data_IF_002629350759
#
_entry.id   IF_002629350759
#
_cell.length_a   1.000
_cell.length_b   1.000
_cell.length_c   1.000
_cell.angle_alpha   90.00
_cell.angle_beta   90.00
_cell.angle_gamma   90.00
#
_symmetry.space_group_name_H-M   'P 1'
#
loop_
_entity.id
_entity.type
_entity.pdbx_description
1 polymer ?
#
# COMPACT_ATOMS: atom_id res chain seq x y z
N UNK A 1 -0.68 23.09 30.35
CA UNK A 1 0.51 22.12 29.26
C UNK A 1 -0.12 22.22 28.24
N UNK A 2 0.62 23.00 27.21
CA UNK A 2 -0.35 22.40 25.26
C UNK A 2 -0.29 20.88 24.76
N UNK A 3 -0.53 20.39 24.64
CA UNK A 3 -0.33 18.98 23.60
C UNK A 3 0.50 19.34 22.78
N UNK A 4 1.54 19.27 22.89
CA UNK A 4 2.04 19.67 21.16
C UNK A 4 1.99 18.23 20.39
N UNK A 5 0.98 18.81 19.59
CA UNK A 5 0.86 18.34 18.70
C UNK A 5 1.74 17.91 17.51
N UNK A 6 2.91 17.16 17.75
CA UNK A 6 4.26 16.75 16.78
C UNK A 6 3.62 16.45 15.63
N UNK A 7 3.97 16.94 14.17
CA UNK A 7 3.29 16.13 13.12
C UNK A 7 3.50 15.36 12.98
N UNK A 8 3.12 14.15 12.12
CA UNK A 8 3.15 12.92 11.97
C UNK A 8 4.24 12.98 11.18
N UNK A 9 5.51 12.56 11.41
CA UNK A 9 6.93 12.14 10.71
C UNK A 9 6.34 11.18 9.47
N UNK A 10 7.43 11.67 8.49
CA UNK A 10 7.33 11.17 7.24
C UNK A 10 7.95 9.30 7.52
N UNK A 11 6.64 8.40 7.11
CA UNK A 11 6.90 7.02 7.20
C UNK A 11 6.68 6.83 5.74
N UNK A 12 7.60 5.54 5.34
CA UNK A 12 8.00 4.27 4.73
C UNK A 12 7.39 3.39 5.08
N UNK A 13 6.51 2.35 4.06
CA UNK A 13 6.30 1.08 4.14
C UNK A 13 6.71 0.75 2.88
N UNK A 14 7.59 -0.82 3.17
CA UNK A 14 8.40 -1.44 2.26
C UNK A 14 7.53 -2.81 1.77
N UNK A 15 6.95 -2.95 1.26
CA UNK A 15 6.74 -4.58 0.85
C UNK A 15 7.32 -5.15 -0.11
N UNK A 16 8.73 -6.05 -0.21
CA UNK A 16 9.15 -7.27 -0.70
C UNK A 16 8.25 -7.99 -1.50
N UNK A 17 8.68 -8.41 -2.43
CA UNK A 17 7.83 -9.59 -2.94
C UNK A 17 6.76 -9.89 -2.56
N UNK A 18 5.89 -8.89 -3.03
CA UNK A 18 4.27 -9.20 -2.81
C UNK A 18 3.94 -10.33 -3.64
N UNK A 19 4.20 -10.43 -4.79
CA UNK A 19 3.27 -11.30 -6.09
C UNK A 19 3.99 -12.69 -5.82
N UNK A 20 3.52 -14.07 -6.05
CA UNK A 20 3.91 -15.20 -6.46
C UNK A 20 4.70 -14.88 -7.83
N UNK A 21 5.70 -15.77 -7.45
CA UNK A 21 6.95 -16.43 -8.57
C UNK A 21 7.51 -15.29 -9.04
N UNK A 22 7.99 -14.36 -8.34
CA UNK A 22 8.83 -12.85 -8.49
C UNK A 22 9.07 -12.60 -7.34
N UNK A 23 10.25 -12.32 -7.08
CA UNK A 23 11.30 -12.21 -5.84
C UNK A 23 11.68 -10.58 -5.95
N UNK A 24 12.03 -10.12 -7.07
CA UNK A 24 12.64 -8.75 -7.64
C UNK A 24 11.73 -7.77 -8.05
N UNK A 25 10.65 -8.21 -7.24
CA UNK A 25 9.28 -6.75 -7.66
C UNK A 25 8.95 -6.61 -5.77
N UNK A 26 8.99 -4.99 -6.12
CA UNK A 26 8.34 -4.66 -4.92
C UNK A 26 7.58 -3.50 -4.75
N UNK A 27 6.91 -3.07 -3.52
CA UNK A 27 6.47 -1.62 -3.55
C UNK A 27 6.64 -0.62 -2.15
N UNK A 28 6.82 0.36 -2.28
CA UNK A 28 7.42 1.25 -1.31
C UNK A 28 5.81 2.14 -1.03
N UNK A 29 5.25 2.48 -0.26
CA UNK A 29 4.60 3.23 0.13
C UNK A 29 4.72 4.22 1.01
N UNK A 30 4.80 5.64 0.70
CA UNK A 30 5.29 6.76 1.53
C UNK A 30 4.16 7.95 1.94
N UNK A 31 4.55 8.00 3.27
CA UNK A 31 3.41 8.87 4.01
C UNK A 31 4.04 9.98 4.16
N UNK A 32 3.57 11.23 3.49
CA UNK A 32 4.17 12.14 4.11
C UNK A 32 4.19 13.25 5.36
N UNK A 33 4.77 13.93 5.95
CA UNK A 33 4.47 14.84 7.08
C UNK A 33 3.23 15.54 6.91
N UNK A 34 3.02 15.04 8.30
CA UNK A 34 0.75 15.78 8.28
C UNK A 34 1.29 16.30 9.71
N UNK A 35 0.10 17.65 9.51
CA UNK A 35 -0.59 17.95 11.38
C UNK A 35 -1.45 16.70 11.20
N UNK A 36 -1.29 16.60 12.56
CA UNK A 36 -2.56 16.04 13.17
C UNK A 36 -3.69 16.46 13.21
N UNK A 37 -5.00 15.35 12.45
CA UNK A 37 -5.96 16.01 11.82
C UNK A 37 -6.42 16.66 10.82
N UNK A 38 -5.01 16.83 9.99
CA UNK A 38 -5.50 17.23 8.23
C UNK A 38 -6.28 15.74 7.90
N UNK A 39 -6.67 15.87 6.96
CA UNK A 39 -7.03 14.98 5.87
C UNK A 39 -6.30 14.13 4.99
N UNK A 40 -5.70 12.64 4.93
CA UNK A 40 -4.80 12.16 5.23
C UNK A 40 -4.36 12.22 2.96
N UNK A 41 -3.38 13.13 3.18
CA UNK A 41 -2.53 13.25 2.12
C UNK A 41 -2.77 11.81 1.01
N UNK A 42 -2.65 12.52 -0.51
CA UNK A 42 -2.68 11.17 -1.42
C UNK A 42 -1.26 10.47 -1.32
N UNK A 43 -1.06 9.23 -1.09
CA UNK A 43 -0.34 7.91 -0.70
C UNK A 43 0.53 7.79 -1.51
N UNK A 44 1.73 7.86 -2.30
CA UNK A 44 2.28 7.26 -3.45
C UNK A 44 2.54 5.66 -3.22
N UNK A 45 2.66 5.37 -4.00
CA UNK A 45 2.78 3.52 -4.35
C UNK A 45 4.09 3.79 -5.06
N UNK A 46 4.95 3.86 -4.95
CA UNK A 46 6.66 3.48 -5.75
C UNK A 46 6.44 1.60 -5.94
N UNK A 47 6.25 1.42 -7.41
CA UNK A 47 6.23 -0.52 -7.52
C UNK A 47 7.66 -0.22 -8.36
N UNK A 48 8.69 -1.29 -7.73
CA UNK A 48 9.86 -1.54 -8.73
C UNK A 48 10.17 -3.21 -8.87
N UNK A 49 10.53 -3.22 -10.10
CA UNK A 49 10.85 -4.79 -10.18
C UNK A 49 11.47 -4.77 -12.18
N UNK A 50 12.09 -5.74 -12.89
CA UNK A 50 12.24 -6.13 -13.64
C UNK A 50 11.11 -5.95 -15.11
N UNK A 51 11.93 -5.39 -15.98
CA UNK A 51 10.76 -4.74 -16.85
C UNK A 51 9.83 -6.02 -17.04
N UNK A 52 9.85 -6.94 -17.76
CA UNK A 52 8.79 -7.82 -18.59
C UNK A 52 7.42 -8.00 -17.63
N UNK A 53 8.01 -8.44 -16.24
CA UNK A 53 6.26 -8.10 -15.67
C UNK A 53 6.11 -7.10 -14.86
N UNK A 54 6.92 -6.50 -15.00
CA UNK A 54 6.48 -4.34 -14.22
C UNK A 54 5.41 -3.93 -15.86
N UNK A 55 5.63 -4.31 -17.02
CA UNK A 55 4.69 -3.86 -18.05
C UNK A 55 3.27 -4.64 -17.86
N UNK A 56 3.41 -6.01 -17.84
CA UNK A 56 1.94 -6.55 -17.29
C UNK A 56 1.59 -6.10 -16.20
N UNK A 57 1.95 -5.92 -15.03
CA UNK A 57 1.66 -5.59 -13.83
C UNK A 57 0.72 -3.83 -14.26
N UNK A 58 1.83 -3.38 -15.07
CA UNK A 58 1.19 -1.71 -15.16
C UNK A 58 -0.39 -1.56 -15.80
N UNK A 59 -0.19 -2.51 -16.90
CA UNK A 59 -2.11 -3.24 -17.74
C UNK A 59 -2.88 -3.33 -16.70
N UNK A 60 -2.29 -4.35 -15.94
CA UNK A 60 -3.51 -4.74 -14.62
C UNK A 60 -3.76 -3.67 -13.63
N UNK A 61 -2.70 -2.97 -13.21
CA UNK A 61 -2.89 -1.78 -12.39
C UNK A 61 -4.03 -1.01 -12.88
N UNK A 62 -4.01 -0.63 -14.39
CA UNK A 62 -5.53 0.18 -14.80
C UNK A 62 -6.71 -0.35 -14.28
N UNK A 63 -6.89 -1.65 -14.41
CA UNK A 63 -8.23 -2.16 -13.54
C UNK A 63 -9.04 -1.44 -12.16
N UNK A 64 -7.62 -1.21 -11.59
CA UNK A 64 -8.23 -0.69 -9.95
C UNK A 64 -7.99 0.94 -10.05
N UNK A 65 -8.73 1.70 -11.27
CA UNK A 65 -8.84 2.86 -11.64
C UNK A 65 -10.44 2.54 -11.50
N UNK A 66 -11.03 1.80 -11.61
CA UNK A 66 -12.58 1.32 -11.79
C UNK A 66 -13.25 1.19 -10.13
N UNK A 67 -12.25 0.66 -9.64
CA UNK A 67 -12.56 1.08 -7.38
C UNK A 67 -12.57 2.41 -7.38
N UNK A 68 -14.13 2.64 -7.32
CA UNK A 68 -14.50 3.73 -6.63
C UNK A 68 -15.38 3.45 -5.20
N UNK A 69 -14.57 2.99 -4.58
CA UNK A 69 -14.84 2.89 -2.80
C UNK A 69 -15.33 4.02 -2.82
N UNK A 70 -16.85 3.68 -1.72
CA UNK A 70 -16.82 5.36 -1.01
C UNK A 70 -16.21 5.81 -0.03
N UNK A 71 -14.94 5.22 0.61
CA UNK A 71 -14.14 5.74 1.23
C UNK A 71 -12.38 5.98 0.55
N UNK A 72 -12.50 5.44 -0.58
CA UNK A 72 -11.22 5.66 -1.16
C UNK A 72 -10.94 5.42 -2.93
N UNK A 73 -10.33 6.21 -3.78
CA UNK A 73 -9.73 5.90 -4.89
C UNK A 73 -8.30 5.36 -5.56
N UNK A 74 -7.88 4.90 -6.47
CA UNK A 74 -6.83 4.99 -6.94
C UNK A 74 -6.03 5.86 -8.34
N UNK A 75 -5.43 6.37 -7.97
CA UNK A 75 -4.90 7.45 -9.23
C UNK A 75 -4.73 6.79 -10.78
N UNK A 76 -4.57 7.36 -11.45
CA UNK A 76 -4.00 6.16 -12.94
C UNK A 76 -2.85 5.47 -12.71
N UNK A 77 -2.35 4.64 -12.62
CA UNK A 77 -0.39 3.95 -12.54
C UNK A 77 -0.05 5.08 -13.72
N UNK A 78 1.13 5.23 -13.68
CA UNK A 78 2.28 5.90 -14.76
C UNK A 78 3.53 4.89 -14.60
N UNK A 79 3.96 4.81 -15.66
CA UNK A 79 4.79 4.26 -16.01
C UNK A 79 6.44 5.42 -16.08
N UNK A 80 7.15 5.45 -15.31
CA UNK A 80 8.43 6.24 -15.03
C UNK A 80 9.47 5.66 -15.91
N UNK A 81 9.78 4.59 -15.69
CA UNK A 81 10.73 3.58 -16.54
C UNK A 81 9.72 2.08 -17.24
N UNK A 82 10.77 1.53 -18.06
CA UNK A 82 9.79 -0.06 -17.77
C UNK A 82 10.24 -0.84 -16.63
N UNK A 83 11.30 -0.72 -15.49
CA UNK A 83 11.35 -1.17 -14.13
C UNK A 83 10.57 -0.55 -13.18
N UNK A 84 9.88 0.79 -13.27
CA UNK A 84 9.12 1.85 -12.30
C UNK A 84 7.74 2.49 -12.41
N UNK A 85 6.68 1.76 -12.16
CA UNK A 85 5.48 2.39 -11.78
C UNK A 85 5.24 2.92 -10.76
N UNK A 86 4.24 4.27 -10.92
CA UNK A 86 3.85 5.03 -9.43
C UNK A 86 2.17 5.02 -9.42
N UNK A 87 1.50 4.66 -9.09
CA UNK A 87 -0.29 5.19 -8.21
C UNK A 87 0.13 5.89 -7.17
N UNK A 88 -1.23 6.45 -6.76
CA UNK A 88 -1.53 6.87 -5.20
C UNK A 88 -2.78 6.25 -4.29
N UNK A 89 -3.05 5.74 -3.71
CA UNK A 89 -4.33 6.33 -2.74
C UNK A 89 -4.52 7.48 -2.26
N UNK A 90 -5.73 7.53 -2.87
CA UNK A 90 -6.77 8.63 -2.20
C UNK A 90 -7.47 8.45 -1.43
N UNK A 91 -7.46 8.63 -0.05
CA UNK A 91 -8.75 8.69 0.91
C UNK A 91 -9.93 9.62 0.85
N UNK A 92 -10.94 9.10 0.42
CA UNK A 92 -12.38 9.82 0.33
C UNK A 92 -13.12 9.71 1.64
N UNK A 93 -12.58 8.73 2.83
CA UNK A 93 -13.37 8.95 3.96
C UNK A 93 -13.84 10.03 4.45
N UNK A 94 -12.95 10.88 4.74
CA UNK A 94 -13.31 12.41 5.39
C UNK A 94 -14.04 13.37 4.46
N UNK A 95 -15.53 13.15 4.01
CA UNK A 95 -16.22 13.95 3.37
C UNK A 95 -17.46 13.74 5.32
N UNK A 96 -16.81 13.89 5.94
CA UNK A 96 -17.98 14.61 7.58
C UNK A 96 -17.47 13.91 8.65
N UNK A 97 -16.62 13.28 9.34
CA UNK A 97 -16.68 13.50 10.78
C UNK A 97 -14.76 13.87 11.12
N UNK A 98 -14.93 14.76 12.24
CA UNK A 98 -14.29 15.37 13.31
C UNK A 98 -13.67 13.74 13.95
N UNK A 99 -12.69 13.54 14.08
CA UNK A 99 -12.31 12.24 14.99
C UNK A 99 -11.56 12.96 16.42
N UNK A 100 -12.75 12.69 17.34
CA UNK A 100 -11.95 13.24 18.80
C UNK A 100 -11.32 12.59 19.24
N UNK A 101 -10.15 13.31 20.05
CA UNK A 101 -9.82 12.21 21.16
C UNK A 101 -8.55 11.32 21.33
N UNK A 102 -7.33 11.80 21.41
CA UNK A 102 -6.18 10.95 21.73
C UNK A 102 -6.34 10.09 22.95
N UNK A 103 -5.90 8.33 22.89
CA UNK A 103 -4.87 8.04 23.92
C UNK A 103 -3.69 7.31 23.13
N UNK A 104 -2.54 6.57 23.36
CA UNK A 104 -1.67 6.41 22.98
C UNK A 104 -1.43 5.31 22.22
N UNK A 105 -0.80 5.60 20.84
CA UNK A 105 -0.74 4.57 19.58
C UNK A 105 0.21 4.85 18.76
N UNK A 106 1.32 4.32 18.88
CA UNK A 106 2.23 3.89 17.85
C UNK A 106 2.20 3.14 17.37
N UNK A 107 2.02 1.61 17.80
CA UNK A 107 1.58 0.53 17.49
C UNK A 107 0.34 0.27 16.80
N UNK A 108 -0.70 0.50 17.52
CA UNK A 108 -2.24 0.87 16.62
C UNK A 108 -2.23 1.58 15.65
N UNK A 109 -1.62 3.07 15.96
CA UNK A 109 -1.44 3.68 14.60
C UNK A 109 -0.23 3.59 13.40
N UNK A 110 0.53 2.47 13.58
CA UNK A 110 0.92 2.02 12.31
C UNK A 110 0.24 1.04 11.87
N UNK A 111 -0.65 0.06 12.63
CA UNK A 111 -2.01 -0.66 11.71
C UNK A 111 -3.13 0.14 11.39
N UNK A 112 -3.41 1.51 11.58
CA UNK A 112 -3.81 2.27 11.06
C UNK A 112 -3.73 3.00 9.87
N UNK A 113 -2.34 3.12 9.54
CA UNK A 113 -1.70 3.68 8.74
C UNK A 113 -1.36 2.76 7.33
N UNK A 114 -1.04 1.44 7.89
CA UNK A 114 -0.73 0.07 6.67
C UNK A 114 -1.71 -0.58 6.45
N UNK A 115 -2.79 -0.60 7.20
CA UNK A 115 -4.05 -1.54 6.88
C UNK A 115 -4.85 -0.53 5.59
N UNK A 116 -4.97 1.18 5.99
CA UNK A 116 -5.99 1.37 4.93
C UNK A 116 -4.87 1.65 3.40
N UNK A 117 -4.05 1.49 3.26
CA UNK A 117 -3.00 1.31 1.83
C UNK A 117 -2.53 0.32 1.61
N UNK A 118 -1.81 0.01 2.15
CA UNK A 118 -0.91 -1.39 2.12
C UNK A 118 -1.53 -2.85 1.51
N UNK A 119 -2.68 -2.57 2.45
CA UNK A 119 -3.52 -4.21 2.79
C UNK A 119 -4.87 -3.73 1.23
N UNK A 120 -5.13 -2.25 1.15
CA UNK A 120 -6.40 -2.55 0.51
C UNK A 120 -5.28 -2.16 -1.03
N UNK A 121 -4.22 -2.14 -1.45
CA UNK A 121 -3.77 -2.48 -2.37
C UNK A 121 -3.55 -3.39 -2.97
N UNK A 122 -3.17 -4.21 -2.02
CA UNK A 122 -2.69 -5.59 -1.71
C UNK A 122 -4.29 -6.94 -2.61
N UNK A 123 -5.36 -6.61 -1.54
CA UNK A 123 -6.32 -6.99 -2.01
C UNK A 123 -7.33 -6.50 -3.11
N UNK A 124 -6.93 -5.41 -3.25
CA UNK A 124 -7.52 -4.80 -4.60
C UNK A 124 -7.09 -5.77 -6.17
N UNK A 125 -5.76 -5.48 -5.89
CA UNK A 125 -4.75 -6.66 -6.96
C UNK A 125 -5.39 -8.12 -6.80
N UNK A 126 -5.41 -8.66 -5.93
CA UNK A 126 -5.93 -9.95 -6.00
C UNK A 126 -7.20 -9.99 -6.20
N UNK A 127 -8.18 -9.25 -5.69
CA UNK A 127 -9.51 -9.37 -5.97
C UNK A 127 -9.99 -9.00 -7.39
N UNK A 128 -9.48 -8.01 -7.76
CA UNK A 128 -10.12 -6.67 -8.96
C UNK A 128 -9.23 -7.61 -10.26
N UNK A 129 -7.70 -6.88 -10.05
CA UNK A 129 -6.80 -7.39 -10.91
C UNK A 129 -6.63 -9.01 -11.33
N UNK A 130 -6.82 -9.68 -10.57
CA UNK A 130 -6.86 -11.03 -10.14
C UNK A 130 -5.08 -11.69 -9.60
N UNK A 131 -4.51 -11.12 -9.28
CA UNK A 131 -3.05 -11.05 -9.19
C UNK A 131 -2.70 -12.55 -8.30
N UNK A 132 -1.93 -13.08 -8.30
CA UNK A 132 -1.58 -14.37 -7.10
C UNK A 132 -0.92 -13.72 -6.18
N UNK A 133 -0.99 -12.85 -5.17
CA UNK A 133 0.30 -12.31 -3.95
C UNK A 133 0.67 -13.97 -3.52
N UNK A 134 1.74 -13.47 -2.95
CA UNK A 134 3.02 -14.75 -1.99
C UNK A 134 2.08 -15.31 -0.80
N UNK A 135 2.29 -16.12 -0.30
CA UNK A 135 1.66 -16.89 1.05
C UNK A 135 2.21 -16.28 1.96
N UNK A 136 3.03 -15.59 2.17
CA UNK A 136 3.47 -14.43 3.50
C UNK A 136 3.56 -13.46 2.64
N UNK A 137 3.44 -12.45 3.01
CA UNK A 137 3.63 -10.91 2.92
C UNK A 137 4.37 -10.34 4.16
N UNK A 138 5.70 -9.83 3.43
CA UNK A 138 6.76 -9.25 4.29
C UNK A 138 6.92 -7.39 4.61
N UNK A 139 6.64 -7.20 5.58
CA UNK A 139 6.59 -5.41 4.94
C UNK A 139 7.57 -5.05 6.64
N UNK A 140 8.35 -3.84 5.75
CA UNK A 140 9.13 -2.96 7.00
C UNK A 140 8.73 -1.53 6.88
N UNK A 141 8.58 -0.98 8.32
CA UNK A 141 8.16 0.58 8.50
C UNK A 141 9.02 0.98 9.13
N UNK A 142 9.60 2.20 8.04
CA UNK A 142 10.36 3.03 8.63
C UNK A 142 9.96 4.48 9.38
N UNK A 143 10.47 5.29 10.31
CA UNK A 143 10.52 6.18 10.40
C UNK A 143 11.48 7.41 10.40
N UNK A 144 11.86 8.45 9.38
CA UNK A 144 13.31 9.26 10.31
C UNK A 144 14.36 8.24 9.52
N UNK A 145 14.54 7.86 8.58
CA UNK A 145 15.35 6.95 8.19
C UNK A 145 16.03 5.85 9.48
N UNK A 146 15.06 5.52 10.40
CA UNK A 146 15.29 4.14 11.74
C UNK A 146 14.10 3.38 11.03
N UNK A 147 14.27 1.82 11.29
CA UNK A 147 13.36 1.31 11.14
C UNK A 147 12.51 0.64 12.22
N UNK A 148 11.36 1.21 12.30
CA UNK A 148 10.49 1.21 13.49
C UNK A 148 9.73 -0.11 13.80
N UNK A 149 9.96 -0.96 12.67
CA UNK A 149 9.17 -2.50 12.67
C UNK A 149 9.04 -2.94 11.77
N UNK A 150 9.46 -4.50 11.70
CA UNK A 150 9.24 -5.69 11.08
C UNK A 150 8.07 -6.32 10.72
N UNK A 151 7.21 -6.55 9.52
CA UNK A 151 6.33 -7.18 10.17
C UNK A 151 5.84 -8.34 9.29
N UNK A 152 5.23 -9.87 10.04
CA UNK A 152 5.19 -10.53 8.76
C UNK A 152 3.94 -10.95 8.67
N UNK A 153 3.27 -11.10 7.64
CA UNK A 153 1.10 -11.57 8.50
C UNK A 153 1.39 -12.82 7.33
N UNK A 154 0.66 -13.66 6.94
CA UNK A 154 0.33 -14.67 6.31
C UNK A 154 -1.23 -13.76 5.09
N UNK A 155 -1.22 -14.51 4.10
CA UNK A 155 -2.48 -13.64 2.91
C UNK A 155 -3.65 -14.06 3.48
N UNK A 156 -3.95 -14.39 4.35
CA UNK A 156 -5.30 -14.82 4.28
C UNK A 156 -5.82 -13.79 5.85
N UNK A 157 -4.92 -13.03 6.43
CA UNK A 157 -4.67 -11.86 6.84
C UNK A 157 -5.71 -10.24 6.25
N UNK A 158 -5.09 -10.43 4.46
CA UNK A 158 -5.47 -9.78 3.80
C UNK A 158 -6.21 -9.97 2.97
N UNK A 159 -6.77 -11.26 1.97
CA UNK A 159 -7.99 -11.78 1.51
C UNK A 159 -7.78 -13.37 1.77
N UNK A 160 -9.25 -13.19 1.93
CA UNK A 160 -9.77 -14.57 1.51
C UNK A 160 -9.76 -15.31 0.54
N UNK A 161 -9.84 -15.29 -0.84
CA UNK A 161 -9.39 -15.95 -1.53
C UNK A 161 -8.05 -15.09 -2.41
N UNK A 162 -7.09 -15.99 -2.99
CA UNK A 162 -5.98 -15.31 -3.63
C UNK A 162 -6.46 -15.04 -5.14
N UNK A 163 -5.92 -13.84 -5.90
CA UNK A 163 -5.71 -14.13 -7.34
C UNK A 163 -5.36 -15.50 -7.77
N UNK A 164 -5.78 -15.81 -9.24
CA UNK A 164 -4.54 -17.09 -9.98
C UNK A 164 -3.75 -16.15 -11.30
N UNK A 165 -3.82 -15.19 -11.24
CA UNK A 165 -2.83 -14.33 -12.28
C UNK A 165 -0.99 -14.50 -11.75
N UNK A 166 -0.63 -15.15 -12.23
CA UNK A 166 0.78 -14.83 -11.98
C UNK A 166 1.09 -13.53 -13.12
N UNK A 167 2.21 -12.67 -12.42
CA UNK A 167 2.70 -12.50 -13.13
C UNK A 167 3.97 -11.92 -14.38
N UNK A 168 4.73 -13.27 -13.75
CA UNK A 168 5.92 -14.05 -14.44
C UNK A 168 5.81 -15.36 -13.97
N UNK A 169 6.35 -16.38 -15.39
CA UNK A 169 6.54 -17.33 -14.93
C UNK A 169 5.08 -18.37 -15.71
N UNK A 170 5.54 -19.77 -16.07
CA UNK A 170 4.12 -20.16 -16.65
C UNK A 170 3.46 -20.68 -15.49
N UNK A 171 1.89 -20.68 -15.37
CA UNK A 171 1.38 -21.02 -14.15
C UNK A 171 1.04 -23.11 -14.68
N UNK A 172 1.67 -23.69 -13.69
CA UNK A 172 2.39 -24.98 -13.59
C UNK A 172 0.65 -25.49 -13.63
#
# INVERSE_FOLDING_TARGET
>A
MRPSSQPLSEVTIKVPAPFAGISDLGFTAQYRSQAFQEPLRDVPLLIEGPPPPMRRLAELLQLLRGIHGSAYSWTEPVMLSDEVVVLAFRDRSIAGNDLSDGAPAHASYILNLVRPVVFTFLRDCAETARLRLADKIEMRVSAKNASVADIVLPRDDIVRSNGDRLLWGLAG
#
